data_IF_137480768094
#
_entry.id   IF_137480768094
#
_cell.length_a   1.000
_cell.length_b   1.000
_cell.length_c   1.000
_cell.angle_alpha   90.00
_cell.angle_beta   90.00
_cell.angle_gamma   90.00
#
_symmetry.space_group_name_H-M   'P 1'
#
loop_
_entity.id
_entity.type
_entity.pdbx_description
1 polymer ?
#
# COMPACT_ATOMS: atom_id res chain seq x y z
N UNK A 1 -14.48 2.75 -14.40
CA UNK A 1 -13.47 2.04 -14.64
C UNK A 1 -13.09 1.16 -13.79
N UNK A 2 -13.53 -0.54 -13.97
CA UNK A 2 -12.45 -1.31 -13.02
C UNK A 2 -10.66 -1.36 -12.80
N UNK A 3 -10.37 -1.42 -11.57
CA UNK A 3 -9.11 -1.45 -11.68
C UNK A 3 -8.75 -2.85 -12.76
N UNK A 4 -6.99 -2.55 -12.92
CA UNK A 4 -7.36 -4.15 -13.45
C UNK A 4 -6.40 -4.45 -12.93
N UNK A 5 -6.73 -5.98 -13.24
CA UNK A 5 -6.40 -6.98 -12.05
C UNK A 5 -5.14 -7.18 -11.92
N UNK A 6 -4.17 -7.17 -10.01
CA UNK A 6 -3.67 -7.09 -9.91
C UNK A 6 -2.61 -8.22 -10.63
N UNK A 7 -1.50 -8.13 -11.51
CA UNK A 7 -0.45 -8.69 -11.22
C UNK A 7 -0.71 -10.27 -10.83
N UNK A 8 -0.07 -11.16 -11.03
CA UNK A 8 0.09 -12.91 -10.28
C UNK A 8 0.93 -12.31 -9.67
N UNK A 9 0.70 -12.43 -7.60
CA UNK A 9 1.94 -12.32 -7.25
C UNK A 9 2.77 -13.61 -7.61
N UNK A 10 3.55 -13.47 -7.69
CA UNK A 10 4.81 -14.76 -7.60
C UNK A 10 4.89 -15.23 -6.85
N UNK A 11 4.39 -16.53 -6.28
CA UNK A 11 4.69 -17.52 -5.57
C UNK A 11 6.10 -17.26 -4.69
N UNK A 12 6.34 -16.35 -3.70
CA UNK A 12 7.81 -16.21 -3.38
C UNK A 12 8.30 -17.60 -2.73
N UNK A 13 9.12 -18.10 -3.49
CA UNK A 13 9.36 -19.63 -3.58
C UNK A 13 10.54 -19.37 -2.68
N UNK A 14 10.03 -19.56 -1.46
CA UNK A 14 10.81 -19.51 0.12
C UNK A 14 9.64 -19.82 1.01
N UNK A 15 10.21 -21.13 1.52
CA UNK A 15 9.73 -21.42 2.99
C UNK A 15 8.70 -21.16 4.13
N UNK A 16 7.68 -21.71 3.80
CA UNK A 16 7.07 -22.32 4.82
C UNK A 16 7.23 -23.51 5.52
N UNK A 17 7.91 -23.65 6.59
CA UNK A 17 8.01 -25.20 6.88
C UNK A 17 7.06 -25.13 8.35
N UNK A 18 6.64 -26.55 8.72
CA UNK A 18 5.57 -26.46 9.77
C UNK A 18 6.47 -26.20 10.90
N UNK A 19 5.87 -25.29 11.85
CA UNK A 19 6.34 -25.21 13.04
C UNK A 19 7.00 -26.44 14.01
N UNK A 20 8.11 -26.23 14.86
CA UNK A 20 8.21 -27.59 15.49
C UNK A 20 7.48 -27.11 16.57
N UNK A 21 6.57 -28.77 17.01
CA UNK A 21 5.96 -28.86 18.73
C UNK A 21 6.74 -28.09 19.21
N UNK A 22 5.48 -27.10 20.03
CA UNK A 22 5.99 -26.17 21.60
C UNK A 22 6.51 -24.46 20.83
N UNK A 23 6.89 -24.72 19.54
CA UNK A 23 7.31 -23.38 18.97
C UNK A 23 6.52 -22.17 19.03
N UNK A 24 4.86 -22.54 18.77
CA UNK A 24 4.02 -21.86 18.45
C UNK A 24 3.35 -21.34 20.07
N UNK A 25 3.60 -22.20 21.01
CA UNK A 25 3.26 -21.93 22.48
C UNK A 25 4.00 -20.78 23.10
N UNK A 26 5.33 -20.58 22.64
CA UNK A 26 6.71 -20.00 23.16
C UNK A 26 6.31 -18.23 22.34
N UNK A 27 5.83 -18.51 21.47
CA UNK A 27 5.69 -17.39 20.37
C UNK A 27 4.30 -16.74 21.15
N UNK A 28 3.50 -17.49 21.04
CA UNK A 28 1.57 -16.80 21.36
C UNK A 28 2.39 -16.31 22.64
N UNK A 29 2.67 -17.02 23.88
CA UNK A 29 3.23 -15.89 24.71
C UNK A 29 3.93 -14.65 24.68
N UNK A 30 4.69 -14.67 23.68
CA UNK A 30 5.58 -13.49 23.78
C UNK A 30 4.92 -11.96 22.78
N UNK A 31 3.69 -12.28 21.89
CA UNK A 31 3.02 -11.58 21.26
C UNK A 31 3.01 -10.42 22.60
N UNK A 32 3.51 -9.35 22.25
CA UNK A 32 3.82 -7.98 22.52
C UNK A 32 2.72 -7.41 22.29
N UNK A 33 1.67 -7.00 22.82
CA UNK A 33 0.91 -5.82 22.55
C UNK A 33 1.50 -3.95 22.69
N UNK A 34 2.63 -4.07 23.30
CA UNK A 34 3.09 -2.26 23.89
C UNK A 34 3.64 -1.97 22.77
N UNK A 35 4.13 -2.83 21.91
CA UNK A 35 4.47 -2.46 20.83
C UNK A 35 4.00 -2.27 19.71
N UNK A 36 2.91 -2.26 19.47
CA UNK A 36 1.74 -2.01 18.77
C UNK A 36 0.91 -0.93 19.15
N UNK A 37 1.10 -0.20 20.53
CA UNK A 37 0.39 0.78 21.16
C UNK A 37 -0.99 -0.13 21.17
N UNK A 38 -1.49 -1.14 21.29
CA UNK A 38 -2.77 -2.17 21.62
C UNK A 38 -2.79 -1.86 22.88
N UNK A 39 -4.38 -2.00 23.50
CA UNK A 39 -4.87 -1.80 24.69
C UNK A 39 -5.59 -3.35 24.71
N UNK A 40 -6.13 -3.89 23.96
CA UNK A 40 -6.94 -5.10 23.77
C UNK A 40 -6.16 -5.93 22.18
N UNK A 41 -6.76 -6.91 22.16
CA UNK A 41 -6.89 -7.52 20.77
C UNK A 41 -7.73 -7.43 20.33
N UNK A 42 -8.97 -6.88 21.01
CA UNK A 42 -9.95 -6.39 20.15
C UNK A 42 -9.57 -5.71 19.28
N UNK A 43 -8.72 -5.00 19.30
CA UNK A 43 -8.43 -3.60 18.62
C UNK A 43 -7.37 -4.05 16.90
N UNK A 44 -7.28 -5.15 17.16
CA UNK A 44 -6.99 -5.98 16.01
C UNK A 44 -8.19 -6.20 14.81
N UNK A 45 -9.18 -6.37 15.40
CA UNK A 45 -10.64 -6.49 14.89
C UNK A 45 -10.69 -5.54 13.02
N UNK A 46 -10.08 -4.18 13.18
CA UNK A 46 -10.61 -3.69 12.13
C UNK A 46 -9.66 -4.18 11.11
N UNK A 47 -8.29 -4.53 11.42
CA UNK A 47 -7.06 -4.85 10.50
C UNK A 47 -7.24 -6.35 9.96
N UNK A 48 -8.18 -6.74 10.83
CA UNK A 48 -8.58 -8.33 10.13
C UNK A 48 -9.86 -8.11 9.22
N UNK A 49 -10.96 -7.57 9.47
CA UNK A 49 -11.80 -7.25 8.44
C UNK A 49 -11.30 -6.43 7.24
N UNK A 50 -10.28 -5.86 7.10
CA UNK A 50 -9.88 -5.28 5.58
C UNK A 50 -8.94 -6.39 5.30
N UNK A 51 -8.58 -7.00 5.69
CA UNK A 51 -7.86 -7.95 5.06
C UNK A 51 -9.22 -8.95 4.85
N UNK A 52 -9.52 -9.50 5.56
CA UNK A 52 -10.47 -10.33 4.98
C UNK A 52 -11.45 -9.88 3.35
N UNK A 53 -11.40 -8.27 3.93
CA UNK A 53 -11.85 -7.72 2.31
C UNK A 53 -11.23 -7.40 0.87
N UNK A 54 -10.02 -7.14 1.36
CA UNK A 54 -8.96 -7.79 0.54
C UNK A 54 -9.04 -9.10 -0.22
N UNK A 55 -9.39 -10.01 0.38
CA UNK A 55 -9.14 -10.92 -0.36
C UNK A 55 -10.60 -12.15 -0.73
N UNK A 56 -11.49 -10.85 -0.40
CA UNK A 56 -12.73 -11.44 -1.16
C UNK A 56 -13.16 -11.94 -2.19
N UNK A 57 -12.58 -11.17 -3.24
CA UNK A 57 -12.54 -11.32 -4.61
C UNK A 57 -10.99 -12.43 -5.32
N UNK A 58 -10.68 -12.87 -4.36
CA UNK A 58 -10.25 -14.37 -4.73
C UNK A 58 -10.61 -15.48 -5.25
N UNK A 59 -10.94 -16.17 -5.79
CA UNK A 59 -11.32 -17.37 -6.23
C UNK A 59 -10.46 -18.33 -4.68
N UNK A 60 -11.60 -19.19 -3.96
CA UNK A 60 -10.94 -19.46 -2.83
C UNK A 60 -10.74 -20.87 -3.22
N UNK A 61 -10.42 -21.49 -3.91
CA UNK A 61 -10.04 -23.27 -4.04
C UNK A 61 -7.90 -22.36 -4.82
N UNK A 62 -8.03 -21.18 -5.47
CA UNK A 62 -6.78 -21.21 -6.01
C UNK A 62 -5.78 -21.29 -4.57
N UNK A 63 -4.67 -21.41 -5.10
CA UNK A 63 -3.31 -21.17 -4.46
C UNK A 63 -3.24 -20.24 -3.76
N UNK A 64 -2.82 -19.80 -2.55
CA UNK A 64 -2.39 -18.28 -2.04
C UNK A 64 -0.85 -18.22 -1.97
N UNK A 65 -0.44 -19.39 -1.27
CA UNK A 65 1.17 -19.65 -0.87
C UNK A 65 1.35 -21.42 -1.14
N UNK A 66 2.28 -21.85 -1.54
CA UNK A 66 2.66 -23.17 -1.25
C UNK A 66 4.18 -23.09 -1.15
N UNK A 67 4.90 -24.03 -0.37
CA UNK A 67 5.99 -24.66 -0.08
C UNK A 67 6.17 -25.79 0.24
N UNK A 68 6.78 -26.30 -0.55
CA UNK A 68 6.83 -28.55 0.21
C UNK A 68 5.66 -29.10 0.41
N UNK A 69 5.35 -29.74 0.95
CA UNK A 69 3.98 -30.53 1.66
C UNK A 69 3.11 -29.47 2.50
N UNK A 70 3.46 -27.87 2.47
CA UNK A 70 2.40 -27.08 2.92
C UNK A 70 1.86 -26.18 1.79
N UNK A 71 0.58 -26.72 1.60
CA UNK A 71 -0.31 -25.40 0.50
C UNK A 71 -1.59 -24.98 1.30
N UNK A 72 -1.47 -23.61 1.13
CA UNK A 72 -2.95 -22.79 1.38
C UNK A 72 -3.71 -21.64 0.92
N UNK A 73 -4.65 -22.43 0.60
CA UNK A 73 -5.61 -21.44 -0.76
C UNK A 73 -5.97 -20.33 -0.17
N UNK A 74 -6.92 -19.30 -0.60
CA UNK A 74 -7.55 -18.12 -0.48
C UNK A 74 -8.85 -18.48 0.75
N UNK A 75 -9.06 -19.75 0.06
CA UNK A 75 -10.73 -20.20 1.16
C UNK A 75 -9.90 -20.39 2.53
N UNK A 76 -8.38 -20.58 3.02
CA UNK A 76 -7.76 -21.30 4.19
C UNK A 76 -7.32 -19.89 4.53
N UNK A 77 -6.82 -19.17 3.89
CA UNK A 77 -6.67 -17.86 4.67
C UNK A 77 -7.87 -17.06 5.08
N UNK A 78 -9.16 -17.21 4.24
CA UNK A 78 -10.20 -16.03 4.68
C UNK A 78 -10.80 -17.02 5.88
N UNK A 79 -10.98 -18.21 6.24
CA UNK A 79 -11.06 -19.31 7.24
C UNK A 79 -10.39 -19.34 8.53
N UNK A 80 -8.86 -18.67 8.16
CA UNK A 80 -7.88 -18.37 9.44
C UNK A 80 -8.72 -16.95 9.73
N UNK A 81 -8.37 -16.09 9.00
CA UNK A 81 -8.83 -14.54 9.49
C UNK A 81 -10.73 -14.55 9.81
N UNK A 82 -11.34 -15.32 9.78
CA UNK A 82 -12.77 -15.59 10.24
C UNK A 82 -12.60 -16.02 11.84
N UNK A 83 -11.58 -17.25 11.94
CA UNK A 83 -11.65 -17.79 13.02
C UNK A 83 -10.21 -16.97 14.18
N UNK A 84 -9.43 -16.37 13.31
CA UNK A 84 -8.73 -15.26 14.36
C UNK A 84 -9.72 -14.16 15.07
N UNK A 85 -10.53 -14.06 14.12
CA UNK A 85 -11.81 -12.46 14.52
C UNK A 85 -12.13 -12.71 15.70
N UNK A 86 -12.95 -14.30 15.51
CA UNK A 86 -13.67 -14.89 16.66
C UNK A 86 -13.24 -15.03 18.03
N UNK A 87 -11.95 -15.66 18.05
CA UNK A 87 -11.18 -15.37 18.77
C UNK A 87 -10.32 -14.68 19.65
N UNK A 88 -10.52 -13.08 18.85
CA UNK A 88 -9.72 -11.98 19.56
C UNK A 88 -10.39 -11.74 21.04
N UNK A 89 -11.52 -11.51 21.53
CA UNK A 89 -11.99 -11.32 22.78
C UNK A 89 -11.31 -11.85 24.15
N UNK A 90 -11.25 -13.24 23.66
CA UNK A 90 -10.36 -14.17 24.81
C UNK A 90 -8.77 -14.24 24.37
N UNK A 91 -8.34 -13.63 23.58
CA UNK A 91 -6.45 -13.86 22.83
C UNK A 91 -6.14 -13.04 24.31
N UNK A 92 -6.10 -11.77 24.96
CA UNK A 92 -5.72 -11.25 26.35
C UNK A 92 -5.66 -11.94 27.13
N UNK A 93 -6.69 -13.05 27.82
CA UNK A 93 -6.51 -14.03 28.53
C UNK A 93 -5.83 -15.31 28.75
N UNK A 94 -5.83 -16.28 27.31
CA UNK A 94 -6.32 -17.14 26.69
C UNK A 94 -4.89 -17.12 25.54
N UNK A 95 -3.92 -16.22 25.60
CA UNK A 95 -3.17 -16.43 24.63
C UNK A 95 -2.53 -18.16 23.84
N UNK A 96 -2.22 -18.46 24.75
CA UNK A 96 -2.32 -19.70 24.66
C UNK A 96 -3.17 -20.69 23.04
N UNK A 97 -4.11 -20.32 23.47
CA UNK A 97 -5.72 -20.30 22.08
C UNK A 97 -4.76 -20.31 20.61
N UNK A 98 -3.92 -19.17 20.47
CA UNK A 98 -3.55 -19.01 19.25
C UNK A 98 -2.27 -20.59 18.55
N UNK A 99 -1.61 -21.39 19.76
CA UNK A 99 -0.90 -22.30 19.41
C UNK A 99 -1.69 -23.71 19.34
N UNK A 100 -3.01 -23.51 20.23
CA UNK A 100 -3.90 -24.47 20.11
C UNK A 100 -4.98 -24.36 18.84
N UNK A 101 -5.01 -23.42 18.54
CA UNK A 101 -6.68 -23.42 17.17
C UNK A 101 -5.95 -23.17 15.94
N UNK A 102 -4.84 -22.98 15.96
CA UNK A 102 -3.91 -22.44 14.58
C UNK A 102 -2.71 -23.39 14.49
N UNK A 103 -2.42 -23.94 12.93
CA UNK A 103 -1.12 -24.68 12.48
C UNK A 103 -0.27 -23.21 12.47
N UNK A 104 0.96 -23.52 13.18
CA UNK A 104 2.39 -22.78 12.62
C UNK A 104 3.33 -23.41 11.34
N UNK A 105 3.40 -22.37 10.81
CA UNK A 105 4.11 -22.51 9.81
C UNK A 105 5.37 -21.72 10.12
N UNK A 106 6.98 -22.10 10.14
CA UNK A 106 7.76 -20.66 10.10
C UNK A 106 8.57 -20.36 8.41
N UNK A 107 8.55 -19.06 8.29
CA UNK A 107 9.23 -18.92 7.26
C UNK A 107 11.09 -19.65 7.37
N UNK A 108 11.31 -19.65 6.07
CA UNK A 108 13.15 -20.27 5.75
C UNK A 108 13.47 -19.05 6.53
N UNK A 109 14.73 -18.87 6.93
CA UNK A 109 15.43 -18.78 7.68
C UNK A 109 16.51 -17.46 6.30
N UNK A 110 16.34 -16.51 6.79
CA UNK A 110 17.25 -15.23 6.04
C UNK A 110 15.62 -13.89 4.98
N UNK A 111 14.83 -14.93 6.09
CA UNK A 111 13.54 -13.17 6.02
C UNK A 111 14.28 -12.03 5.96
N UNK A 112 14.04 -11.10 5.26
CA UNK A 112 14.22 -9.53 5.82
C UNK A 112 13.58 -9.08 5.79
N UNK A 113 13.42 -8.10 7.33
CA UNK A 113 12.27 -6.90 7.85
C UNK A 113 12.98 -5.82 7.10
N UNK A 114 11.77 -4.84 6.71
CA UNK A 114 12.12 -3.72 6.02
C UNK A 114 10.87 -3.06 7.20
N UNK A 115 11.11 -1.36 7.13
CA UNK A 115 10.50 -0.90 7.92
C UNK A 115 9.74 0.13 6.71
N UNK A 116 8.19 0.22 6.67
CA UNK A 116 7.87 1.00 5.97
C UNK A 116 7.08 2.36 6.61
N UNK A 117 7.52 3.83 6.05
CA UNK A 117 6.96 4.92 7.02
C UNK A 117 5.97 5.37 5.97
N UNK A 118 4.97 5.50 6.55
CA UNK A 118 3.76 6.23 5.94
C UNK A 118 3.63 7.80 6.55
N UNK A 119 3.96 8.97 5.98
CA UNK A 119 3.77 10.10 6.31
C UNK A 119 2.15 10.75 6.70
N UNK A 120 1.83 11.15 7.91
CA UNK A 120 0.79 11.81 8.51
C UNK A 120 1.16 13.41 8.27
N UNK A 121 0.46 14.01 6.99
CA UNK A 121 0.74 15.60 7.05
C UNK A 121 -0.48 16.19 6.98
N UNK A 122 -1.20 17.30 7.07
CA UNK A 122 -1.76 18.25 7.26
C UNK A 122 -2.45 18.94 5.85
N UNK A 123 -3.38 18.57 5.82
CA UNK A 123 -3.60 19.62 4.53
C UNK A 123 -5.31 19.89 4.71
N UNK A 124 -5.43 20.47 3.30
CA UNK A 124 -6.73 21.26 3.27
C UNK A 124 -8.06 20.86 2.14
N UNK A 125 -9.20 20.88 2.17
CA UNK A 125 -9.70 20.47 0.59
C UNK A 125 -9.67 21.46 0.22
N UNK A 126 -9.49 22.86 0.47
CA UNK A 126 -9.34 23.99 -0.71
C UNK A 126 -8.36 25.14 -0.32
N UNK A 127 -7.98 25.53 -1.09
CA UNK A 127 -6.73 26.61 -1.15
C UNK A 127 -7.23 27.55 -0.13
N UNK A 128 -5.93 28.25 1.06
CA UNK A 128 -6.80 29.01 1.68
C UNK A 128 -4.94 29.67 1.80
N UNK A 129 -5.20 30.77 3.08
CA UNK A 129 -3.95 30.59 3.64
C UNK A 129 -3.24 29.93 4.51
N UNK A 130 -2.02 29.91 4.45
CA UNK A 130 -1.15 28.97 4.54
C UNK A 130 -1.02 27.03 4.23
N UNK A 131 -1.90 27.21 3.21
CA UNK A 131 -2.04 25.73 2.38
C UNK A 131 -1.96 26.50 1.23
N UNK A 132 -0.85 26.32 0.37
CA UNK A 132 -0.66 26.76 -1.11
C UNK A 132 0.18 26.02 -1.77
N UNK A 133 0.43 24.38 -1.39
CA UNK A 133 0.78 23.50 -2.09
C UNK A 133 0.74 22.24 -2.26
N UNK A 134 -0.50 22.30 -3.75
CA UNK A 134 -1.31 21.52 -3.83
C UNK A 134 -0.88 20.28 -4.28
N UNK A 135 -1.50 18.82 -4.01
CA UNK A 135 -1.68 17.46 -4.58
C UNK A 135 -2.30 17.11 -5.43
N UNK A 136 -1.65 16.69 -6.41
CA UNK A 136 -2.53 16.27 -8.01
C UNK A 136 -3.44 14.79 -7.99
N UNK A 137 -4.15 14.85 -8.66
CA UNK A 137 -4.92 13.24 -9.17
C UNK A 137 -3.76 13.49 -10.68
N UNK A 138 -3.86 12.15 -11.27
CA UNK A 138 -3.52 11.91 -12.12
C UNK A 138 -3.45 12.37 -13.49
N UNK A 139 -3.38 13.34 -14.03
CA UNK A 139 -3.58 14.18 -15.27
C UNK A 139 -4.20 13.52 -16.76
N UNK A 140 -5.32 13.75 -17.35
CA UNK A 140 -5.83 13.31 -18.07
C UNK A 140 -5.25 12.81 -19.56
N UNK A 141 -4.32 13.82 -19.49
CA UNK A 141 -3.20 14.13 -20.98
C UNK A 141 -1.86 13.17 -20.51
N UNK A 142 -1.50 12.81 -19.07
CA UNK A 142 -0.49 11.76 -19.11
C UNK A 142 -0.95 10.58 -19.34
N UNK A 143 -0.23 10.39 -20.12
CA UNK A 143 0.32 8.76 -21.08
C UNK A 143 1.31 8.10 -20.52
N UNK A 144 1.52 6.72 -20.47
CA UNK A 144 2.42 6.14 -20.36
C UNK A 144 2.25 4.63 -21.04
N UNK A 145 3.41 4.13 -21.39
CA UNK A 145 3.76 3.09 -22.56
C UNK A 145 4.59 2.48 -22.06
N UNK A 146 4.68 1.19 -21.74
CA UNK A 146 5.37 -0.18 -21.77
C UNK A 146 6.34 -0.41 -22.80
N UNK A 147 7.62 -0.05 -23.01
CA UNK A 147 8.44 -0.35 -24.57
C UNK A 147 8.73 -1.65 -24.39
N UNK A 148 8.49 -2.19 -23.38
CA UNK A 148 8.72 -4.17 -23.54
C UNK A 148 7.84 -4.67 -24.72
N UNK A 149 6.49 -4.40 -23.99
CA UNK A 149 5.25 -4.47 -25.82
C UNK A 149 5.79 -4.24 -27.29
N UNK A 150 6.67 -3.51 -27.65
CA UNK A 150 7.40 -3.46 -28.78
C UNK A 150 8.58 -3.93 -28.83
N UNK A 151 9.95 -4.12 -28.13
CA UNK A 151 10.72 -4.95 -28.18
C UNK A 151 11.54 -5.69 -26.61
N UNK A 152 11.51 -6.87 -26.50
CA UNK A 152 11.57 -7.91 -25.62
C UNK A 152 12.95 -7.35 -24.80
N UNK A 153 13.85 -6.67 -24.94
CA UNK A 153 14.95 -6.08 -24.87
C UNK A 153 14.88 -4.66 -23.83
N UNK A 154 13.59 -4.30 -23.96
CA UNK A 154 13.06 -3.03 -23.23
C UNK A 154 12.12 -3.63 -22.20
N UNK A 155 11.94 -4.84 -21.74
CA UNK A 155 11.19 -5.24 -20.90
C UNK A 155 10.94 -4.49 -19.11
N UNK A 156 10.26 -3.96 -18.57
CA UNK A 156 10.47 -2.64 -17.89
C UNK A 156 10.88 -1.62 -17.86
N UNK A 157 11.05 -1.15 -18.81
CA UNK A 157 11.25 0.52 -19.53
C UNK A 157 9.98 0.74 -19.64
N UNK A 158 9.31 2.36 -19.38
CA UNK A 158 8.22 2.81 -19.28
C UNK A 158 8.36 4.55 -19.99
N UNK A 159 8.10 4.82 -20.70
CA UNK A 159 7.79 5.96 -21.27
C UNK A 159 6.60 6.98 -20.98
N UNK A 160 6.93 7.80 -19.96
CA UNK A 160 5.78 9.07 -19.71
C UNK A 160 6.01 9.81 -20.55
N UNK A 161 4.64 10.64 -21.21
CA UNK A 161 4.16 11.32 -22.48
C UNK A 161 2.93 12.35 -22.48
N UNK A 162 2.99 13.22 -22.66
CA UNK A 162 1.69 14.05 -23.62
C UNK A 162 1.89 14.31 -24.47
N UNK A 163 0.37 14.46 -25.48
CA UNK A 163 0.29 14.66 -26.69
C UNK A 163 0.58 16.25 -26.93
N UNK A 164 1.30 16.94 -28.18
CA UNK A 164 1.65 18.45 -28.20
C UNK A 164 1.55 18.63 -29.50
N UNK A 165 0.14 18.97 -30.43
CA UNK A 165 0.24 19.56 -31.67
C UNK A 165 0.29 17.90 -32.32
N UNK A 166 -0.27 16.92 -31.96
CA UNK A 166 -0.33 15.21 -32.50
C UNK A 166 0.77 14.59 -32.14
N UNK A 167 2.16 15.03 -31.88
CA UNK A 167 3.42 14.26 -31.52
C UNK A 167 3.55 13.71 -30.05
N UNK A 168 4.21 12.98 -29.78
CA UNK A 168 4.71 12.41 -28.39
C UNK A 168 5.34 13.27 -27.63
N UNK A 169 5.40 14.08 -26.60
CA UNK A 169 6.56 14.85 -25.92
C UNK A 169 6.46 14.48 -24.42
N UNK A 170 7.79 14.82 -23.89
CA UNK A 170 8.06 14.36 -22.21
C UNK A 170 6.83 14.93 -21.60
N UNK A 171 6.69 14.44 -20.41
CA UNK A 171 5.68 14.67 -19.80
C UNK A 171 6.55 15.93 -18.55
N UNK A 172 5.51 17.17 -18.15
CA UNK A 172 6.13 17.72 -17.96
C UNK A 172 6.83 17.61 -16.43
N UNK A 173 8.01 18.32 -16.38
CA UNK A 173 8.99 18.30 -15.36
C UNK A 173 8.46 19.02 -13.79
N UNK A 174 9.11 18.59 -12.83
CA UNK A 174 8.56 18.78 -11.45
C UNK A 174 8.47 20.30 -11.45
N UNK A 175 9.36 21.38 -11.76
CA UNK A 175 9.79 22.46 -11.69
C UNK A 175 8.41 23.20 -12.58
N UNK A 176 8.17 22.93 -13.62
CA UNK A 176 7.02 23.22 -14.56
C UNK A 176 5.48 23.04 -13.63
N UNK A 177 5.73 21.79 -13.34
CA UNK A 177 4.74 20.99 -12.24
C UNK A 177 3.89 22.21 -11.17
N UNK A 178 5.29 22.20 -10.33
CA UNK A 178 5.01 23.21 -9.17
C UNK A 178 5.29 24.70 -9.22
N UNK A 179 5.71 24.79 -10.36
CA UNK A 179 6.04 26.73 -10.90
C UNK A 179 7.11 27.01 -10.19
N UNK A 180 8.00 26.56 -10.16
CA UNK A 180 9.11 26.51 -9.42
C UNK A 180 10.60 27.51 -9.96
N UNK A 181 10.15 27.67 -11.33
CA UNK A 181 10.56 28.49 -12.05
C UNK A 181 9.79 30.38 -12.31
N UNK A 182 9.23 30.50 -11.23
CA UNK A 182 8.92 31.67 -10.75
C UNK A 182 7.35 31.88 -11.42
N UNK A 183 6.80 30.82 -12.27
CA UNK A 183 5.53 30.68 -13.12
C UNK A 183 4.82 30.12 -12.34
N UNK A 184 2.93 30.41 -13.03
CA UNK A 184 2.50 29.38 -12.40
C UNK A 184 2.42 27.85 -12.78
N UNK A 185 2.44 26.84 -11.50
CA UNK A 185 2.59 25.49 -11.96
C UNK A 185 1.44 25.39 -13.08
N UNK A 186 2.16 24.15 -14.18
CA UNK A 186 1.22 24.01 -15.73
C UNK A 186 -0.04 22.97 -15.35
N UNK A 187 -0.15 22.90 -13.80
CA UNK A 187 -1.50 21.77 -13.19
C UNK A 187 -2.67 22.69 -12.81
N UNK A 188 -1.95 24.12 -12.34
CA UNK A 188 -2.47 24.85 -11.22
C UNK A 188 -4.02 25.08 -11.92
N UNK A 189 -5.21 25.07 -11.35
CA UNK A 189 -6.41 25.45 -11.78
C UNK A 189 -7.15 24.93 -12.98
N UNK A 190 -6.82 23.75 -13.29
CA UNK A 190 -6.95 22.67 -13.81
C UNK A 190 -8.19 21.88 -13.12
N UNK A 191 -8.73 22.18 -12.01
CA UNK A 191 -9.23 21.50 -11.08
C UNK A 191 -8.87 20.08 -10.97
N UNK A 192 -7.80 19.65 -10.49
CA UNK A 192 -6.77 18.40 -10.35
C UNK A 192 -6.53 18.22 -9.58
N UNK A 193 -6.48 19.42 -8.70
CA UNK A 193 -6.04 19.73 -7.52
C UNK A 193 -6.87 18.45 -6.25
N UNK A 194 -6.12 17.57 -5.73
CA UNK A 194 -6.66 16.76 -4.78
C UNK A 194 -6.86 17.36 -2.88
N UNK A 195 -5.94 17.70 -2.66
CA UNK A 195 -5.78 18.85 -1.44
C UNK A 195 -4.53 19.84 -1.52
N UNK A 196 -4.51 20.65 -0.61
CA UNK A 196 -3.42 21.68 -0.67
C UNK A 196 -2.40 21.57 0.95
N UNK A 197 -1.16 21.32 0.89
CA UNK A 197 -0.56 21.49 2.14
C UNK A 197 0.25 22.54 2.44
N UNK A 198 0.72 22.64 3.98
CA UNK A 198 1.43 24.23 4.06
C UNK A 198 2.99 24.40 3.91
N UNK A 199 3.32 23.07 3.59
CA UNK A 199 4.55 22.52 3.01
C UNK A 199 4.54 22.19 1.62
N UNK A 200 5.66 22.88 1.02
CA UNK A 200 5.83 22.06 -0.30
C UNK A 200 6.94 20.87 -0.14
N UNK A 201 7.66 21.43 0.83
CA UNK A 201 8.69 19.80 1.33
C UNK A 201 7.73 18.80 1.41
N UNK A 202 6.62 18.57 2.31
CA UNK A 202 5.30 17.68 2.30
C UNK A 202 5.35 16.95 1.80
N UNK A 203 4.77 17.82 0.84
CA UNK A 203 3.80 17.35 -0.68
C UNK A 203 5.11 16.92 -1.61
N UNK A 204 6.74 16.97 -1.47
CA UNK A 204 7.80 16.73 -2.56
C UNK A 204 7.80 15.19 -1.52
N UNK A 205 7.67 15.19 -0.17
CA UNK A 205 7.96 13.78 0.35
C UNK A 205 6.98 12.66 0.64
N UNK A 206 5.83 13.29 0.24
CA UNK A 206 4.77 12.57 0.02
C UNK A 206 4.50 11.89 -0.88
N UNK A 207 5.38 12.55 -2.05
CA UNK A 207 4.84 12.12 -3.17
C UNK A 207 6.18 10.91 -3.32
N UNK A 208 7.37 10.82 -3.25
CA UNK A 208 8.83 10.46 -2.94
C UNK A 208 8.03 9.23 -2.61
N UNK A 209 7.55 8.91 -1.09
CA UNK A 209 6.97 7.69 -0.38
C UNK A 209 6.00 7.65 -1.66
N UNK A 210 5.08 7.73 -2.12
CA UNK A 210 3.95 7.09 -2.90
C UNK A 210 3.24 6.97 -2.05
N UNK A 211 3.08 6.87 -1.10
CA UNK A 211 1.94 7.25 -0.14
C UNK A 211 1.85 7.67 1.01
N UNK A 212 0.83 8.16 1.96
CA UNK A 212 0.56 8.41 2.98
C UNK A 212 -0.89 8.81 3.60
N UNK A 213 -1.44 9.16 4.88
CA UNK A 213 -2.25 10.06 5.27
C UNK A 213 -2.58 11.40 5.24
N UNK A 214 -3.19 12.13 4.80
CA UNK A 214 -3.99 13.54 4.48
C UNK A 214 -4.49 14.08 6.16
N UNK A 215 -4.19 14.61 6.83
CA UNK A 215 -5.36 14.97 8.07
C UNK A 215 -5.95 16.06 7.97
N UNK A 216 -7.09 15.96 7.28
CA UNK A 216 -8.04 17.38 6.48
C UNK A 216 -8.68 18.01 8.24
N UNK A 217 -9.16 19.52 7.77
CA UNK A 217 -9.34 20.16 8.76
C UNK A 217 -10.81 19.99 9.64
N UNK A 218 -10.99 18.33 9.24
CA UNK A 218 -12.50 17.54 9.88
C UNK A 218 -12.09 16.69 10.76
N UNK A 219 -10.88 16.46 10.78
CA UNK A 219 -10.03 15.47 11.31
C UNK A 219 -10.20 13.93 11.04
N UNK A 220 -10.43 13.86 9.69
CA UNK A 220 -10.67 12.79 8.81
C UNK A 220 -9.52 12.49 8.63
N UNK A 221 -9.12 11.55 8.06
CA UNK A 221 -7.80 10.51 7.63
C UNK A 221 -8.18 10.02 5.78
N UNK A 222 -8.10 10.93 4.99
CA UNK A 222 -7.44 10.69 4.11
C UNK A 222 -6.35 10.27 2.90
N UNK A 223 -6.48 8.87 2.72
CA UNK A 223 -5.32 8.22 2.43
C UNK A 223 -4.81 8.37 0.85
N UNK A 224 -3.69 8.91 1.18
CA UNK A 224 -3.04 9.27 -0.55
C UNK A 224 -2.32 7.77 -1.20
N UNK A 225 -2.64 7.61 -2.38
CA UNK A 225 -1.65 6.87 -2.84
C UNK A 225 -1.40 7.08 -4.39
N UNK A 226 -0.26 6.37 -4.12
CA UNK A 226 0.67 6.60 -5.96
C UNK A 226 -0.47 6.30 -7.01
N UNK A 227 -0.57 6.78 -8.08
CA UNK A 227 -1.42 6.75 -8.72
C UNK A 227 -0.56 6.65 -10.11
N UNK A 228 0.60 7.30 -10.79
CA UNK A 228 1.11 7.93 -11.67
C UNK A 228 2.49 8.47 -11.60
N UNK A 229 3.38 8.47 -12.17
CA UNK A 229 5.04 9.60 -12.45
C UNK A 229 4.86 9.96 -13.61
N UNK A 230 5.53 11.15 -13.48
CA UNK A 230 5.27 12.22 -14.48
C UNK A 230 6.87 11.62 -15.69
N UNK A 231 7.53 10.60 -14.68
CA UNK A 231 8.59 10.09 -15.64
C UNK A 231 9.93 10.77 -16.36
N UNK A 232 10.17 12.21 -15.48
CA UNK A 232 10.90 13.09 -14.92
C UNK A 232 12.04 12.60 -14.00
N UNK A 233 13.20 13.03 -14.03
CA UNK A 233 14.21 13.06 -12.83
C UNK A 233 13.41 13.86 -11.95
N UNK A 234 13.64 13.88 -10.44
CA UNK A 234 13.45 15.06 -9.27
C UNK A 234 14.46 15.80 -9.35
#
# INVERSE_FOLDING_TARGET
>A
PRPAPAAPVRAVAGALVPGREGQAAGLAGKLDRTGQRLHSGKERAPALRASRAHIAGREPGQVAVAHGDVAVTWGDVAKTLDRLEALLPRLDAEPGLLAERFRWVKLKDGAAFSGYYEPVVKASRTRKPGYASPLYRVPPDLRERNLGSFKSELIGQRVVYRMEKGKPVPYYTRAEIDGLDGRPGVLRGKGLELAWLPDPADAFFLQVQGSGRLRVEDGQAMPGRFAGAHGQPY
#
